data_IF_913217938861
#
_entry.id   IF_913217938861
#
_cell.length_a   1.000
_cell.length_b   1.000
_cell.length_c   1.000
_cell.angle_alpha   90.00
_cell.angle_beta   90.00
_cell.angle_gamma   90.00
#
_symmetry.space_group_name_H-M   'P 1'
#
loop_
_entity.id
_entity.type
_entity.pdbx_description
1 polymer ?
#
# COMPACT_ATOMS: atom_id res chain seq x y z
N UNK A 1 18.00 -26.50 9.35
CA UNK A 1 16.68 -25.41 8.29
C UNK A 1 17.30 -25.94 7.03
N UNK A 2 16.19 -26.12 6.32
CA UNK A 2 16.11 -26.06 4.85
C UNK A 2 16.27 -24.56 4.42
N UNK A 3 16.97 -24.19 3.65
CA UNK A 3 17.82 -23.52 2.89
C UNK A 3 16.76 -22.74 2.20
N UNK A 4 16.19 -21.73 1.89
CA UNK A 4 15.07 -21.04 1.61
C UNK A 4 15.48 -19.93 0.75
N UNK A 5 15.13 -19.66 -0.74
CA UNK A 5 15.62 -18.45 -1.39
C UNK A 5 14.58 -18.03 -1.91
N UNK A 6 14.18 -16.75 -1.81
CA UNK A 6 13.28 -15.57 -1.57
C UNK A 6 12.80 -14.85 -2.27
N UNK A 7 12.11 -14.16 -2.95
CA UNK A 7 12.12 -13.08 -3.48
C UNK A 7 10.43 -12.17 -2.94
N UNK A 8 10.90 -11.23 -2.71
CA UNK A 8 10.08 -10.36 -2.07
C UNK A 8 9.79 -8.60 -2.59
N UNK A 9 8.74 -8.84 -3.37
CA UNK A 9 7.98 -7.56 -3.78
C UNK A 9 7.61 -6.48 -2.87
N UNK A 10 8.01 -5.73 -2.42
CA UNK A 10 8.20 -5.02 -1.18
C UNK A 10 8.05 -3.56 -1.50
N UNK A 11 8.35 -2.58 -0.13
CA UNK A 11 8.36 -1.32 -0.10
C UNK A 11 7.41 -1.20 0.88
N UNK A 12 6.73 -1.89 1.51
CA UNK A 12 6.20 -1.50 2.88
C UNK A 12 6.28 -1.74 3.71
N UNK A 13 5.76 -0.99 5.14
CA UNK A 13 6.25 -1.32 6.55
C UNK A 13 6.06 -2.92 6.41
N UNK A 14 5.35 -3.28 6.28
CA UNK A 14 5.04 -5.28 6.00
C UNK A 14 6.30 -6.20 5.97
N UNK A 15 6.85 -5.63 4.27
CA UNK A 15 7.51 -6.10 3.68
C UNK A 15 8.91 -5.96 4.45
N UNK A 16 9.67 -4.81 5.62
CA UNK A 16 10.29 -5.05 6.44
C UNK A 16 10.42 -6.07 7.27
N UNK A 17 9.11 -5.81 8.21
CA UNK A 17 8.97 -6.81 8.96
C UNK A 17 9.07 -8.26 8.73
N UNK A 18 8.23 -8.52 7.40
CA UNK A 18 8.43 -9.89 7.09
C UNK A 18 10.27 -10.57 6.50
N UNK A 19 10.75 -9.27 6.03
CA UNK A 19 12.50 -9.68 6.28
C UNK A 19 12.99 -10.24 7.30
N UNK A 20 12.48 -9.40 8.73
CA UNK A 20 13.50 -9.30 9.98
C UNK A 20 12.67 -10.95 10.41
N UNK A 21 11.68 -11.09 10.32
CA UNK A 21 10.63 -12.36 10.91
C UNK A 21 11.54 -13.73 9.92
N UNK A 22 11.48 -13.74 8.80
CA UNK A 22 12.05 -14.57 7.96
C UNK A 22 13.59 -14.81 8.33
N UNK A 23 14.75 -13.39 8.18
CA UNK A 23 15.95 -13.85 8.49
C UNK A 23 16.30 -14.48 9.94
N UNK A 24 15.35 -14.14 11.28
CA UNK A 24 15.15 -14.23 12.61
C UNK A 24 14.97 -16.06 12.51
N UNK A 25 14.11 -16.29 11.78
CA UNK A 25 13.33 -17.34 12.26
C UNK A 25 13.90 -18.74 11.17
N UNK A 26 14.55 -18.17 9.93
CA UNK A 26 14.65 -19.17 9.14
C UNK A 26 15.95 -19.02 8.28
N UNK A 27 16.54 -20.18 7.66
CA UNK A 27 17.79 -20.24 6.90
C UNK A 27 17.51 -19.46 5.29
N UNK A 28 17.92 -18.15 5.39
CA UNK A 28 17.03 -17.64 4.30
C UNK A 28 18.20 -16.49 3.21
N UNK A 29 17.89 -16.92 2.20
CA UNK A 29 18.40 -15.89 1.35
C UNK A 29 17.19 -15.22 0.76
N UNK A 30 17.56 -13.45 0.81
CA UNK A 30 16.32 -12.72 0.22
C UNK A 30 16.60 -12.09 -0.66
N UNK A 31 16.07 -11.75 -1.83
CA UNK A 31 16.23 -10.73 -2.78
C UNK A 31 14.80 -9.59 -2.62
N UNK A 32 15.27 -8.27 -2.32
CA UNK A 32 13.78 -7.54 -2.37
C UNK A 32 13.68 -6.30 -3.17
N UNK A 33 12.59 -6.32 -4.59
CA UNK A 33 12.20 -5.23 -4.95
C UNK A 33 11.13 -4.26 -4.59
N UNK A 34 11.98 -3.08 -4.80
CA UNK A 34 11.03 -1.73 -4.28
C UNK A 34 11.01 -0.57 -5.26
N UNK A 35 10.14 -0.22 -5.24
CA UNK A 35 9.75 1.04 -6.81
C UNK A 35 10.90 2.01 -6.22
N UNK A 36 11.33 2.51 -5.53
CA UNK A 36 12.22 3.20 -4.37
C UNK A 36 13.67 3.51 -4.12
N UNK A 37 14.71 3.63 -3.93
CA UNK A 37 15.97 3.98 -3.33
C UNK A 37 15.87 3.67 -1.84
N UNK A 38 14.61 4.79 -1.53
CA UNK A 38 14.34 4.63 0.76
C UNK A 38 13.93 3.16 0.65
N UNK A 39 13.13 2.48 -0.38
CA UNK A 39 12.17 1.34 0.11
C UNK A 39 13.52 -0.01 0.18
N UNK A 40 14.25 0.50 -0.73
CA UNK A 40 15.46 -0.81 -0.48
C UNK A 40 16.05 -0.50 0.31
N UNK A 41 16.25 0.59 0.97
CA UNK A 41 17.11 1.05 1.96
C UNK A 41 16.83 0.21 3.46
N UNK A 42 15.35 0.39 3.43
CA UNK A 42 14.68 -0.53 4.65
C UNK A 42 14.74 -1.26 4.49
N UNK A 43 14.89 -2.38 3.20
CA UNK A 43 14.90 -3.22 2.66
C UNK A 43 16.31 -4.07 3.63
N UNK A 44 16.87 -3.59 2.60
CA UNK A 44 18.43 -3.91 2.99
C UNK A 44 18.87 -3.60 4.75
N UNK A 45 18.50 -2.57 5.90
CA UNK A 45 18.83 -2.59 6.75
C UNK A 45 17.73 -3.65 7.73
N UNK A 46 16.51 -4.31 6.82
CA UNK A 46 15.72 -4.86 7.75
C UNK A 46 16.23 -6.96 7.41
N UNK A 47 17.21 -6.91 6.76
CA UNK A 47 18.37 -8.25 7.01
C UNK A 47 17.94 -8.95 5.18
N UNK A 48 17.42 -8.02 4.03
CA UNK A 48 17.66 -8.46 2.75
C UNK A 48 18.60 -8.49 2.11
N UNK A 49 19.29 -9.96 1.65
CA UNK A 49 20.85 -10.13 1.41
C UNK A 49 20.72 -9.49 -0.25
N UNK A 50 20.08 -8.98 -0.59
CA UNK A 50 20.28 -8.36 -2.25
C UNK A 50 18.51 -7.54 -2.23
N UNK A 51 19.09 -6.31 -2.84
CA UNK A 51 17.98 -4.99 -2.98
C UNK A 51 17.82 -4.72 -4.86
N UNK A 52 16.84 -4.61 -5.24
CA UNK A 52 16.33 -3.62 -6.21
C UNK A 52 15.31 -2.58 -6.14
N UNK A 53 15.80 -1.07 -6.42
CA UNK A 53 15.65 0.21 -6.11
C UNK A 53 14.68 0.67 -7.18
N UNK A 54 14.05 0.00 -8.22
CA UNK A 54 12.76 0.19 -9.26
C UNK A 54 11.95 -0.53 -9.58
N UNK A 55 11.01 0.06 -10.23
CA UNK A 55 9.55 -0.76 -10.76
C UNK A 55 10.47 -1.68 -11.86
N UNK A 56 9.87 -3.18 -11.76
CA UNK A 56 10.26 -4.21 -12.53
C UNK A 56 9.09 -4.47 -13.34
N UNK A 57 9.46 -4.86 -14.81
CA UNK A 57 8.01 -4.82 -15.67
C UNK A 57 7.82 -6.79 -15.55
N UNK A 58 6.96 -7.05 -15.86
CA UNK A 58 6.80 -8.42 -15.95
C UNK A 58 7.64 -9.77 -16.38
N UNK A 59 8.25 -9.22 -17.12
CA UNK A 59 8.87 -10.19 -18.18
C UNK A 59 10.71 -9.95 -17.56
N UNK A 60 10.85 -9.20 -16.80
CA UNK A 60 12.06 -9.18 -15.73
C UNK A 60 11.92 -9.63 -14.81
N UNK A 61 10.53 -9.83 -14.03
CA UNK A 61 10.48 -10.43 -12.84
C UNK A 61 10.44 -12.14 -13.18
N UNK A 62 9.88 -12.62 -14.65
CA UNK A 62 10.16 -13.50 -15.26
C UNK A 62 12.06 -14.10 -15.28
N UNK A 63 12.43 -13.09 -15.74
CA UNK A 63 13.63 -13.36 -16.14
C UNK A 63 14.36 -13.75 -15.12
N UNK A 64 14.24 -13.03 -14.13
CA UNK A 64 14.87 -13.23 -12.45
C UNK A 64 14.50 -14.59 -11.80
N UNK A 65 13.26 -14.77 -11.62
CA UNK A 65 12.72 -15.98 -11.05
C UNK A 65 13.29 -17.10 -11.85
N UNK A 66 13.34 -17.04 -13.07
CA UNK A 66 14.25 -18.16 -14.17
C UNK A 66 15.33 -18.25 -13.81
N UNK A 67 16.38 -17.34 -13.87
CA UNK A 67 17.82 -17.13 -13.57
C UNK A 67 18.36 -17.59 -11.89
N UNK A 68 17.61 -17.78 -11.35
CA UNK A 68 17.77 -18.36 -9.60
C UNK A 68 16.92 -19.03 -9.25
N UNK A 69 17.51 -19.66 -8.56
CA UNK A 69 16.78 -20.84 -7.77
C UNK A 69 15.58 -20.05 -6.84
N UNK A 70 14.88 -19.25 -7.31
CA UNK A 70 13.56 -19.33 -6.06
C UNK A 70 12.88 -19.96 -5.50
N UNK A 71 12.53 -20.21 -4.46
CA UNK A 71 11.73 -21.41 -3.78
C UNK A 71 10.18 -20.45 -4.11
N UNK A 72 10.37 -18.77 -3.58
CA UNK A 72 8.89 -18.87 -2.94
C UNK A 72 9.25 -17.19 -3.50
N UNK A 73 7.90 -16.55 -4.07
CA UNK A 73 7.46 -15.30 -3.96
C UNK A 73 6.60 -15.13 -3.55
N UNK A 74 6.77 -13.62 -2.69
CA UNK A 74 6.04 -13.31 -1.55
C UNK A 74 5.74 -11.43 -1.87
N UNK A 75 4.61 -11.75 -2.22
CA UNK A 75 4.01 -10.36 -2.54
C UNK A 75 3.54 -9.79 -1.33
N UNK A 76 4.34 -8.37 -0.36
CA UNK A 76 4.12 -7.95 0.30
C UNK A 76 3.85 -6.39 0.12
N UNK A 77 3.31 -6.06 -1.21
CA UNK A 77 3.11 -4.73 -1.52
C UNK A 77 1.84 -4.15 -1.32
N UNK A 78 1.65 -3.12 -1.20
CA UNK A 78 0.47 -2.09 -0.45
C UNK A 78 -1.00 -2.89 -1.40
N UNK A 79 -2.12 -3.26 -0.24
CA UNK A 79 -3.20 -3.83 -0.70
C UNK A 79 -4.35 -3.15 -1.81
N UNK A 80 -3.43 -2.10 -1.97
CA UNK A 80 -3.91 -0.49 -3.40
C UNK A 80 -3.14 -1.27 -4.55
N UNK A 81 -2.15 -1.65 -4.83
CA UNK A 81 -1.22 -1.80 -5.87
C UNK A 81 -1.69 -3.20 -6.87
N UNK A 82 -2.95 -3.35 -7.31
CA UNK A 82 -3.75 -4.25 -8.19
C UNK A 82 -3.03 -4.47 -9.11
N UNK A 83 -2.27 -3.68 -9.65
CA UNK A 83 -1.44 -4.14 -11.37
C UNK A 83 -0.07 -5.02 -10.61
N UNK A 84 0.68 -4.53 -9.55
CA UNK A 84 1.68 -5.23 -9.06
C UNK A 84 1.21 -6.79 -8.87
N UNK A 85 0.35 -6.91 -7.97
CA UNK A 85 -0.60 -7.89 -7.91
C UNK A 85 -0.93 -9.16 -9.00
N UNK A 86 -1.16 -8.39 -9.49
CA UNK A 86 -2.01 -9.32 -10.84
C UNK A 86 -0.91 -9.80 -11.51
N UNK A 87 0.51 -9.26 -11.95
CA UNK A 87 1.70 -9.32 -11.85
C UNK A 87 1.96 -10.52 -11.42
N UNK A 88 2.14 -10.57 -10.14
CA UNK A 88 2.57 -11.75 -9.20
C UNK A 88 1.86 -12.94 -9.66
N UNK A 89 0.87 -12.52 -9.31
CA UNK A 89 0.02 -13.70 -9.50
C UNK A 89 0.50 -14.42 -11.24
N UNK A 90 0.43 -13.79 -12.22
CA UNK A 90 0.36 -14.17 -13.50
C UNK A 90 2.13 -14.84 -13.67
N UNK A 91 3.02 -14.36 -13.13
CA UNK A 91 4.02 -14.49 -13.02
C UNK A 91 4.53 -15.92 -12.13
N UNK A 92 3.69 -15.78 -11.55
CA UNK A 92 3.61 -16.99 -9.91
C UNK A 92 3.07 -18.36 -10.84
N UNK A 93 2.21 -18.10 -11.65
CA UNK A 93 1.94 -19.71 -12.54
C UNK A 93 2.48 -19.70 -13.74
N UNK A 94 3.36 -18.82 -14.39
CA UNK A 94 4.59 -19.13 -15.65
C UNK A 94 6.02 -19.52 -15.30
N UNK A 95 6.45 -19.08 -13.98
CA UNK A 95 7.24 -20.14 -13.21
C UNK A 95 7.27 -21.07 -12.66
N UNK A 96 6.13 -21.52 -12.29
CA UNK A 96 5.66 -22.48 -11.34
C UNK A 96 6.72 -22.02 -10.27
N UNK A 97 6.02 -21.01 -9.56
CA UNK A 97 7.04 -20.60 -8.38
C UNK A 97 5.76 -20.89 -7.16
N UNK A 98 6.21 -21.29 -5.91
CA UNK A 98 5.47 -20.76 -4.86
C UNK A 98 4.78 -19.69 -4.43
N UNK A 99 3.41 -18.81 -4.53
CA UNK A 99 3.54 -17.55 -4.45
C UNK A 99 2.65 -17.14 -2.99
N UNK A 100 2.84 -16.43 -1.84
CA UNK A 100 2.50 -15.76 -0.82
C UNK A 100 1.75 -14.33 -1.02
N UNK A 101 0.53 -14.03 -0.89
CA UNK A 101 -0.04 -12.64 -1.19
C UNK A 101 0.29 -12.29 0.53
N UNK A 102 0.93 -11.52 1.34
CA UNK A 102 0.74 -10.72 2.40
C UNK A 102 -0.12 -9.59 2.56
N UNK A 103 -1.26 -9.79 3.16
CA UNK A 103 -2.14 -8.85 3.04
C UNK A 103 -2.91 -8.69 4.43
N UNK A 104 -2.85 -7.57 5.15
CA UNK A 104 -3.18 -7.38 6.14
C UNK A 104 -4.97 -7.14 6.54
N UNK A 105 -5.81 -7.91 7.31
CA UNK A 105 -6.70 -8.10 7.08
C UNK A 105 -7.47 -6.32 6.82
N UNK A 106 -9.26 -6.46 6.53
CA UNK A 106 -9.67 -5.42 6.18
C UNK A 106 -10.21 -5.32 7.18
N UNK A 107 -10.59 -3.66 7.88
CA UNK A 107 -10.98 -3.36 9.04
C UNK A 107 -12.44 -3.32 9.09
N UNK A 108 -13.38 -4.02 10.04
CA UNK A 108 -14.51 -4.23 10.37
C UNK A 108 -14.91 -3.13 10.88
N UNK A 109 -16.09 -2.22 10.12
CA UNK A 109 -16.89 -0.61 10.60
C UNK A 109 -17.64 -1.30 11.52
N UNK A 110 -18.52 -2.15 11.85
CA UNK A 110 -19.33 -2.46 12.46
C UNK A 110 -19.64 -1.56 14.06
N UNK A 111 -18.88 -1.62 14.67
CA UNK A 111 -18.51 -0.70 15.53
C UNK A 111 -18.00 0.91 15.67
N UNK A 112 -18.21 1.36 14.52
CA UNK A 112 -17.45 2.73 13.85
C UNK A 112 -18.57 3.10 13.63
N UNK A 113 -18.41 4.78 13.87
CA UNK A 113 -19.44 5.53 13.27
C UNK A 113 -19.05 5.71 11.28
N UNK A 114 -19.80 5.53 10.66
CA UNK A 114 -19.48 5.43 9.39
C UNK A 114 -20.76 6.24 8.42
N UNK A 115 -21.11 7.30 9.07
CA UNK A 115 -21.78 8.02 9.04
C UNK A 115 -21.81 9.67 7.68
N UNK A 116 -20.61 9.40 7.89
CA UNK A 116 -19.49 10.87 7.26
C UNK A 116 -18.90 10.06 6.39
N UNK A 117 -18.57 8.67 5.89
CA UNK A 117 -18.31 7.78 4.90
C UNK A 117 -18.57 8.01 3.20
N UNK A 118 -18.32 8.42 2.41
CA UNK A 118 -18.99 8.81 0.84
C UNK A 118 -17.76 7.53 0.27
N UNK A 119 -18.25 5.96 -0.25
CA UNK A 119 -17.58 5.12 -1.07
C UNK A 119 -17.52 6.19 -2.26
N UNK A 120 -16.25 6.08 -3.02
CA UNK A 120 -16.26 6.33 -4.17
C UNK A 120 -15.44 4.60 -4.91
N UNK A 121 -15.53 4.32 -6.15
CA UNK A 121 -15.29 3.58 -7.08
C UNK A 121 -13.83 3.40 -7.59
N UNK A 122 -13.87 4.98 -7.39
CA UNK A 122 -12.11 4.92 -8.14
C UNK A 122 -11.69 6.34 -7.51
N UNK A 123 -10.58 7.20 -7.55
CA UNK A 123 -9.89 8.37 -7.33
C UNK A 123 -10.40 9.57 -8.02
N UNK A 124 -11.09 9.38 -9.71
CA UNK A 124 -11.62 9.93 -10.45
C UNK A 124 -13.41 10.24 -10.39
N UNK A 125 -13.73 9.35 -9.41
CA UNK A 125 -15.30 9.10 -8.86
C UNK A 125 -15.16 9.96 -7.50
N UNK A 126 -14.12 9.86 -6.62
CA UNK A 126 -14.06 10.80 -5.63
C UNK A 126 -13.78 12.45 -6.13
N UNK A 127 -13.34 12.37 -6.89
CA UNK A 127 -13.60 13.97 -7.63
C UNK A 127 -14.35 14.21 -8.35
N UNK A 128 -15.38 13.45 -8.85
CA UNK A 128 -17.01 13.65 -9.51
C UNK A 128 -17.83 13.81 -8.33
N UNK A 129 -17.60 12.88 -7.04
CA UNK A 129 -18.48 13.75 -5.87
C UNK A 129 -18.46 14.61 -5.02
N UNK A 130 -16.99 14.79 -5.20
CA UNK A 130 -16.54 16.81 -4.75
C UNK A 130 -16.87 17.12 -5.30
N UNK A 131 -16.71 17.54 -6.25
CA UNK A 131 -17.15 18.37 -7.17
C UNK A 131 -18.71 18.53 -7.43
N UNK A 132 -19.48 17.68 -7.45
CA UNK A 132 -20.76 17.34 -7.59
C UNK A 132 -22.06 17.97 -6.40
N UNK A 133 -21.61 17.42 -5.25
CA UNK A 133 -21.84 17.11 -4.09
C UNK A 133 -21.31 18.24 -2.59
N UNK A 134 -20.11 18.80 -2.96
CA UNK A 134 -19.60 18.85 -1.97
C UNK A 134 -18.45 20.28 -2.60
N UNK A 135 -19.15 21.35 -3.43
CA UNK A 135 -19.00 22.40 -4.11
C UNK A 135 -17.86 23.64 -3.24
N UNK A 136 -18.31 23.62 -1.62
CA UNK A 136 -17.19 24.37 -0.78
C UNK A 136 -16.40 23.90 -0.15
N UNK A 137 -15.42 24.56 0.80
CA UNK A 137 -14.19 24.23 1.79
C UNK A 137 -13.47 23.53 1.13
N UNK A 138 -11.92 22.88 1.75
CA UNK A 138 -10.83 22.44 1.43
C UNK A 138 -11.19 21.23 1.46
N UNK A 139 -9.98 20.39 0.44
CA UNK A 139 -9.91 18.72 0.33
C UNK A 139 -8.85 18.51 0.79
N UNK A 140 -8.80 17.96 1.47
CA UNK A 140 -7.82 17.04 2.34
C UNK A 140 -7.27 15.52 1.67
N UNK A 141 -6.34 16.16 0.84
CA UNK A 141 -5.81 14.21 0.03
C UNK A 141 -4.83 13.34 0.71
N UNK A 142 -5.16 12.48 2.01
CA UNK A 142 -4.61 11.95 2.50
C UNK A 142 -4.23 10.11 1.41
N UNK A 143 -4.57 10.19 0.53
CA UNK A 143 -4.29 8.71 -0.54
C UNK A 143 -2.70 8.96 -1.36
N UNK A 144 -1.86 9.85 -1.15
CA UNK A 144 -0.79 9.35 -1.81
C UNK A 144 -0.80 10.57 -2.85
N UNK A 145 0.82 10.54 -3.12
CA UNK A 145 0.86 11.59 -4.86
C UNK A 145 0.53 11.20 -5.91
N UNK A 146 0.58 9.81 -5.82
CA UNK A 146 -0.23 8.87 -7.15
C UNK A 146 -1.28 8.65 -7.62
N UNK A 147 -2.15 9.21 -6.68
CA UNK A 147 -3.71 9.38 -6.42
C UNK A 147 -4.20 10.75 -6.72
N UNK A 148 -3.20 12.05 -6.81
CA UNK A 148 -3.84 13.33 -7.27
C UNK A 148 -4.44 13.71 -8.70
N UNK A 149 -3.52 12.81 -9.35
CA UNK A 149 -4.12 13.53 -10.85
C UNK A 149 -5.39 12.88 -10.99
N UNK A 150 -5.68 11.41 -10.78
CA UNK A 150 -6.89 11.28 -10.85
C UNK A 150 -8.15 12.17 -10.19
N UNK A 151 -7.80 12.25 -9.50
CA UNK A 151 -9.00 13.73 -8.48
C UNK A 151 -9.02 14.78 -9.07
N UNK A 152 -7.92 15.56 -9.26
CA UNK A 152 -7.62 17.06 -10.29
C UNK A 152 -8.61 16.83 -11.34
N UNK A 153 -9.01 15.79 -12.14
CA UNK A 153 -9.83 15.88 -13.37
C UNK A 153 -11.15 16.62 -13.28
N UNK A 154 -11.19 16.47 -11.81
CA UNK A 154 -12.74 17.22 -11.70
C UNK A 154 -12.55 18.27 -10.07
N UNK A 155 -11.51 18.30 -9.95
CA UNK A 155 -11.61 19.54 -8.66
C UNK A 155 -10.23 19.79 -9.04
N UNK A 156 -10.66 21.86 -8.24
CA UNK A 156 -9.48 22.51 -8.84
C UNK A 156 -8.17 22.53 -7.62
N UNK A 157 -7.12 22.93 -7.74
CA UNK A 157 -5.78 22.47 -7.40
C UNK A 157 -5.63 23.48 -6.20
N UNK A 158 -6.65 24.71 -6.27
CA UNK A 158 -6.82 25.88 -5.42
C UNK A 158 -7.53 25.92 -4.24
N UNK A 159 -8.39 24.19 -3.97
CA UNK A 159 -9.06 24.09 -2.83
C UNK A 159 -8.72 22.54 -2.64
N UNK A 160 -6.82 22.19 -2.82
CA UNK A 160 -6.43 20.80 -2.84
C UNK A 160 -5.65 20.77 -2.21
N UNK A 161 -5.31 19.97 -1.08
CA UNK A 161 -4.19 19.84 0.36
C UNK A 161 -3.97 18.58 0.13
N UNK A 162 -2.61 18.39 -0.82
CA UNK A 162 -2.37 16.99 -0.71
C UNK A 162 -1.27 16.46 0.54
N UNK A 163 -1.38 15.50 1.15
CA UNK A 163 -0.20 15.14 2.34
C UNK A 163 0.56 13.88 1.50
N UNK A 164 1.51 14.03 1.43
CA UNK A 164 2.79 13.68 0.77
C UNK A 164 3.91 12.94 1.35
N UNK A 165 4.45 12.06 1.23
CA UNK A 165 6.11 11.79 2.01
C UNK A 165 7.07 12.77 1.50
N UNK A 166 7.80 13.58 2.00
CA UNK A 166 8.64 14.45 2.67
C UNK A 166 9.34 13.52 1.00
N UNK A 167 9.65 13.52 0.14
CA UNK A 167 10.83 12.93 -0.99
C UNK A 167 10.46 13.86 -2.04
N UNK A 168 11.66 13.89 -2.73
CA UNK A 168 11.96 14.55 -3.95
C UNK A 168 11.00 14.64 -5.24
N UNK A 169 10.93 13.13 -4.97
CA UNK A 169 9.28 12.72 -6.33
C UNK A 169 8.20 13.06 -6.18
N UNK A 170 7.89 12.95 -4.69
CA UNK A 170 6.39 13.09 -4.47
C UNK A 170 6.40 14.99 -4.77
N UNK A 171 7.57 15.68 -4.17
CA UNK A 171 7.32 17.34 -4.18
C UNK A 171 7.09 17.87 -5.82
N UNK A 172 8.06 17.13 -6.52
CA UNK A 172 7.87 17.18 -8.67
C UNK A 172 6.15 17.17 -9.07
N UNK A 173 6.01 15.91 -7.96
CA UNK A 173 4.65 15.60 -8.85
C UNK A 173 3.65 16.72 -8.39
N UNK A 174 3.86 17.07 -6.92
CA UNK A 174 2.93 18.29 -7.30
C UNK A 174 3.05 19.42 -7.85
N UNK A 175 4.61 19.89 -7.85
CA UNK A 175 4.90 20.88 -8.89
C UNK A 175 3.98 20.71 -10.12
N UNK A 176 4.28 19.34 -11.02
CA UNK A 176 3.88 19.28 -11.80
C UNK A 176 1.99 19.15 -12.61
N UNK A 177 1.86 18.71 -11.39
CA UNK A 177 -0.01 19.04 -10.95
C UNK A 177 -0.62 20.12 -10.76
N UNK A 178 0.85 21.43 -10.63
CA UNK A 178 0.35 22.84 -10.23
C UNK A 178 -0.30 22.85 -8.95
N UNK A 179 0.17 22.51 -8.25
CA UNK A 179 -0.33 22.14 -6.34
C UNK A 179 0.46 23.42 -5.89
N UNK A 180 -0.04 24.52 -5.24
CA UNK A 180 0.93 25.62 -4.70
C UNK A 180 1.64 25.16 -3.34
N UNK A 181 2.77 25.82 -2.98
CA UNK A 181 3.77 24.73 -2.11
C UNK A 181 3.48 25.28 -0.48
N UNK A 182 2.12 25.89 -0.26
CA UNK A 182 1.52 25.89 1.06
C UNK A 182 0.50 25.03 1.18
N UNK A 183 0.02 24.23 -0.01
CA UNK A 183 -1.01 23.66 -0.06
C UNK A 183 -0.13 22.57 -0.33
N UNK A 184 1.23 21.90 0.20
CA UNK A 184 1.51 20.94 0.51
C UNK A 184 1.92 19.94 1.87
N UNK A 185 1.13 19.13 2.58
CA UNK A 185 1.24 18.61 3.72
C UNK A 185 2.49 17.59 3.69
N UNK A 186 3.37 18.14 3.75
CA UNK A 186 4.63 17.22 3.93
C UNK A 186 4.81 16.34 5.47
N UNK A 187 4.70 14.99 5.32
CA UNK A 187 4.69 14.59 6.47
C UNK A 187 5.08 12.50 6.60
N UNK A 188 5.38 11.98 7.87
CA UNK A 188 5.79 10.97 7.26
C UNK A 188 5.07 10.04 8.50
N UNK A 189 4.65 8.74 7.90
CA UNK A 189 3.83 8.02 9.04
C UNK A 189 2.42 8.46 8.53
N UNK A 190 1.43 7.77 9.35
CA UNK A 190 -0.24 8.23 9.82
C UNK A 190 0.57 9.39 10.99
N UNK A 191 -0.60 10.43 10.54
CA UNK A 191 -1.11 11.01 11.65
C UNK A 191 -2.32 10.55 12.49
N UNK A 192 -1.85 10.97 13.81
CA UNK A 192 -2.86 10.65 14.53
C UNK A 192 -4.05 11.56 14.63
N UNK A 193 -5.29 11.11 15.08
CA UNK A 193 -6.69 11.47 15.77
C UNK A 193 -6.32 13.58 15.62
N UNK A 194 -5.66 13.45 16.41
CA UNK A 194 -5.34 14.87 16.67
C UNK A 194 -4.89 15.63 15.62
N UNK A 195 -3.67 15.19 15.03
CA UNK A 195 -3.46 15.82 13.93
C UNK A 195 -4.17 15.63 12.72
N UNK A 196 -5.01 14.51 12.69
CA UNK A 196 -5.66 14.77 11.83
C UNK A 196 -6.72 16.29 11.54
N UNK A 197 -7.17 16.40 13.13
CA UNK A 197 -8.18 17.15 13.35
C UNK A 197 -7.60 18.95 13.41
N UNK A 198 -6.49 18.83 13.73
CA UNK A 198 -5.62 20.14 13.27
C UNK A 198 -5.61 20.84 12.33
N UNK A 199 -5.32 19.60 11.08
CA UNK A 199 -5.37 20.05 9.89
C UNK A 199 -6.40 20.41 9.30
N UNK A 200 -7.56 19.40 9.63
CA UNK A 200 -8.71 19.84 9.23
C UNK A 200 -9.60 21.24 9.67
N UNK A 201 -8.92 22.13 10.72
CA UNK A 201 -9.43 23.23 11.42
C UNK A 201 -8.55 24.11 11.07
N UNK A 202 -6.98 23.90 10.60
CA UNK A 202 -5.93 24.47 10.22
C UNK A 202 -6.41 24.86 7.90
N UNK A 203 -6.65 23.99 7.53
CA UNK A 203 -6.72 24.25 6.25
C UNK A 203 -8.22 24.31 5.98
N UNK A 204 -9.57 24.64 7.14
CA UNK A 204 -10.84 25.07 6.74
C UNK A 204 -11.56 24.17 5.77
N UNK A 205 -11.15 22.34 5.68
CA UNK A 205 -11.24 20.91 5.05
C UNK A 205 -12.69 21.08 5.32
N UNK A 206 -13.67 20.78 4.45
CA UNK A 206 -14.73 20.51 3.55
C UNK A 206 -14.68 18.83 3.99
N UNK A 207 -13.75 18.07 3.53
CA UNK A 207 -13.55 17.29 3.33
C UNK A 207 -12.01 16.36 3.05
N UNK A 208 -12.34 15.15 3.65
CA UNK A 208 -10.85 14.62 3.42
C UNK A 208 -11.24 13.09 2.33
N UNK A 209 -10.43 12.41 1.38
CA UNK A 209 -10.00 11.94 0.96
C UNK A 209 -8.36 10.89 1.27
N UNK A 210 -9.17 9.55 1.00
CA UNK A 210 -8.48 8.27 2.00
C UNK A 210 -8.65 6.80 1.37
N UNK A 211 -7.91 5.97 1.18
CA UNK A 211 -8.06 4.33 1.01
C UNK A 211 -8.39 3.76 2.57
N UNK A 212 -8.71 2.51 2.43
CA UNK A 212 -9.28 1.57 2.91
C UNK A 212 -7.72 0.87 3.72
N UNK A 213 -6.81 1.71 3.96
CA UNK A 213 -5.46 1.01 4.44
C UNK A 213 -5.00 0.46 5.53
N UNK A 214 -6.11 -0.14 6.24
CA UNK A 214 -6.38 -0.72 7.71
C UNK A 214 -5.92 0.17 8.87
N UNK A 215 -5.52 -0.91 9.34
CA UNK A 215 -5.56 0.25 10.86
C UNK A 215 -3.73 0.87 11.04
N UNK A 216 -2.72 0.39 10.79
CA UNK A 216 -1.79 0.92 10.71
C UNK A 216 -1.54 2.41 9.55
N UNK A 217 -2.43 2.04 8.37
CA UNK A 217 -2.83 3.07 7.80
C UNK A 217 -3.54 4.44 8.48
N UNK A 218 -3.71 4.44 9.86
CA UNK A 218 -4.65 4.71 10.12
C UNK A 218 -6.38 5.86 9.78
N UNK A 219 -6.83 4.57 9.09
CA UNK A 219 -7.91 4.62 8.88
C UNK A 219 -8.87 5.09 9.93
N UNK A 220 -9.21 4.75 11.11
CA UNK A 220 -9.77 4.75 12.38
C UNK A 220 -9.92 6.58 12.53
N UNK A 221 -8.39 6.90 12.56
CA UNK A 221 -7.89 8.17 13.33
C UNK A 221 -8.82 9.27 12.07
N UNK A 222 -8.79 8.69 10.76
CA UNK A 222 -9.33 9.58 10.25
C UNK A 222 -11.25 9.65 10.05
N UNK A 223 -11.48 8.56 10.57
CA UNK A 223 -12.96 8.12 9.95
C UNK A 223 -13.31 9.63 11.33
N UNK A 224 -12.48 9.31 12.84
CA UNK A 224 -12.89 9.50 13.87
C UNK A 224 -12.75 10.97 13.97
N UNK A 225 -11.66 11.55 12.98
CA UNK A 225 -11.26 12.99 12.62
C UNK A 225 -12.45 13.66 12.15
N UNK A 226 -13.10 12.84 10.71
CA UNK A 226 -14.03 13.23 9.87
C UNK A 226 -15.39 13.85 10.77
N UNK A 227 -15.92 12.80 11.95
CA UNK A 227 -17.22 12.11 12.73
C UNK A 227 -16.86 13.91 13.55
N UNK A 228 -15.88 14.21 14.33
CA UNK A 228 -15.36 14.78 15.30
C UNK A 228 -15.57 16.42 14.45
N UNK A 229 -15.63 16.41 13.51
CA UNK A 229 -15.08 18.00 12.56
C UNK A 229 -16.19 18.07 11.89
N UNK A 230 -17.26 17.22 11.57
CA UNK A 230 -18.32 17.08 10.95
C UNK A 230 -18.30 17.21 9.56
N UNK A 231 -17.10 16.76 8.93
CA UNK A 231 -16.53 17.04 7.18
C UNK A 231 -17.25 15.45 6.69
N UNK A 232 -17.02 15.26 5.69
CA UNK A 232 -17.23 13.85 4.59
C UNK A 232 -16.21 13.30 4.24
N UNK A 233 -16.11 11.93 4.41
CA UNK A 233 -15.09 11.14 4.67
C UNK A 233 -14.84 10.66 3.36
N UNK A 234 -14.50 11.00 1.91
CA UNK A 234 -14.56 10.11 0.77
C UNK A 234 -13.40 8.91 0.95
N UNK A 235 -13.94 7.36 0.89
CA UNK A 235 -13.22 6.78 1.06
C UNK A 235 -13.00 5.51 0.01
N UNK A 236 -11.92 5.32 -1.00
CA UNK A 236 -11.79 4.51 -1.97
C UNK A 236 -11.25 2.76 -1.55
N UNK A 237 -12.35 1.99 -1.60
CA UNK A 237 -12.47 0.55 -1.06
C UNK A 237 -11.24 0.28 -1.50
N UNK A 238 -10.55 -1.12 -1.12
CA UNK A 238 -9.64 -2.22 -1.57
C UNK A 238 -10.10 -2.98 -2.59
N UNK A 239 -9.56 -2.77 -3.75
CA UNK A 239 -9.46 -3.07 -4.73
C UNK A 239 -9.62 -4.91 -5.28
N UNK A 240 -10.88 -4.94 -5.53
CA UNK A 240 -10.73 -6.50 -5.56
C UNK A 240 -10.24 -7.05 -6.92
N UNK A 241 -9.59 -8.11 -6.67
CA UNK A 241 -8.43 -8.79 -7.05
C UNK A 241 -9.39 -10.09 -7.59
N UNK A 242 -9.80 -10.17 -8.77
CA UNK A 242 -10.41 -12.16 -9.24
C UNK A 242 -9.60 -13.14 -9.67
N UNK A 243 -8.36 -12.55 -9.77
CA UNK A 243 -7.34 -13.41 -9.70
C UNK A 243 -6.42 -14.45 -8.65
N UNK A 244 -6.63 -13.33 -7.39
CA UNK A 244 -5.98 -13.85 -6.28
C UNK A 244 -6.96 -15.07 -5.65
N UNK A 245 -6.40 -16.08 -5.41
CA UNK A 245 -7.08 -17.05 -4.45
C UNK A 245 -7.05 -16.39 -2.95
N UNK A 246 -8.20 -16.92 -2.25
CA UNK A 246 -7.79 -16.91 -0.62
C UNK A 246 -6.87 -17.94 0.20
N UNK A 247 -6.66 -18.81 -0.44
CA UNK A 247 -5.49 -19.65 0.10
C UNK A 247 -4.08 -19.05 -0.15
N UNK A 248 -4.03 -18.45 -1.07
CA UNK A 248 -2.29 -17.58 -1.20
C UNK A 248 -2.36 -16.49 -0.19
N UNK A 249 -3.28 -16.11 0.77
CA UNK A 249 -3.26 -15.17 1.19
C UNK A 249 -3.00 -15.48 2.32
N UNK A 250 -2.13 -14.35 3.46
CA UNK A 250 -1.78 -14.36 4.83
C UNK A 250 -1.83 -13.01 5.57
N UNK A 251 -2.30 -12.90 6.74
CA UNK A 251 -2.56 -11.77 6.84
C UNK A 251 -1.89 -11.18 8.18
N UNK A 252 -1.27 -12.26 8.86
CA UNK A 252 0.12 -11.70 9.75
C UNK A 252 1.46 -13.10 9.81
N UNK A 253 2.09 -12.80 10.53
CA UNK A 253 3.43 -13.46 10.44
C UNK A 253 3.48 -15.14 10.99
N UNK A 254 2.32 -15.16 12.01
CA UNK A 254 2.15 -16.62 11.87
C UNK A 254 1.34 -17.46 10.84
N UNK A 255 0.15 -16.50 9.73
CA UNK A 255 -0.07 -17.75 8.76
C UNK A 255 1.15 -17.90 7.82
N UNK A 256 1.63 -16.59 7.89
CA UNK A 256 2.75 -16.68 6.79
C UNK A 256 3.97 -18.16 7.15
N UNK A 257 4.19 -18.56 8.40
CA UNK A 257 4.62 -19.50 9.26
C UNK A 257 4.20 -20.92 8.62
N UNK A 258 2.95 -20.86 9.13
CA UNK A 258 2.33 -21.89 8.32
C UNK A 258 2.35 -22.12 7.24
N UNK A 259 2.62 -21.25 6.06
CA UNK A 259 2.58 -21.16 4.62
C UNK A 259 3.69 -21.64 4.54
N UNK A 260 4.77 -21.22 4.95
CA UNK A 260 6.24 -21.48 4.56
C UNK A 260 6.75 -22.72 5.23
N UNK A 261 6.13 -23.12 6.42
CA UNK A 261 6.36 -24.89 6.59
C UNK A 261 5.39 -26.03 5.78
N UNK A 262 4.31 -25.64 5.33
CA UNK A 262 3.59 -26.44 4.10
C UNK A 262 4.30 -26.75 2.94
N UNK A 263 5.05 -25.52 2.49
CA UNK A 263 5.65 -25.32 1.16
C UNK A 263 6.93 -26.39 1.22
N UNK A 264 7.73 -25.93 2.71
CA UNK A 264 9.32 -27.03 2.76
C UNK A 264 8.65 -28.33 2.31
N UNK A 265 7.34 -28.55 3.62
CA UNK A 265 6.75 -29.92 3.78
C UNK A 265 6.85 -31.10 2.31
N UNK A 266 6.11 -29.94 1.58
CA UNK A 266 5.67 -30.54 -0.18
C UNK A 266 6.49 -30.51 -0.70
N UNK A 267 7.79 -29.74 -1.00
CA UNK A 267 8.99 -30.07 -1.74
C UNK A 267 9.74 -31.37 -0.93
N UNK A 268 9.72 -31.67 0.02
CA UNK A 268 10.20 -33.01 0.90
C UNK A 268 9.42 -34.27 0.40
N UNK A 269 8.57 -33.97 0.16
CA UNK A 269 7.55 -35.68 -0.29
C UNK A 269 7.69 -35.94 -2.01
N UNK A 270 8.27 -34.98 -3.08
CA UNK A 270 8.15 -34.84 -3.86
C UNK A 270 9.62 -35.53 -4.25
N UNK A 271 10.53 -35.98 -3.38
CA UNK A 271 11.74 -36.63 -3.34
C UNK A 271 11.45 -38.25 -3.47
#
# INVERSE_FOLDING_TARGET
MKYLNIFILGGTKDSTEIIKHLKNNYNTHILTTTTTEYGSKLAAEAGSDDTISRPLLKDEIIKIINNSDFDLLIDATHPFAEHITKTSISVSKICNISYIRFERPSLNFDNIDTSHIVYAKSFENAGEIISEEIPEGNILHFAGANTMEDVLKNVSTERFYPRILKVPKSIEKCEKLGIKEDHIIAMEGAASLKENMDLIEKHDASVMITKESGEIGGVIEKIDAANKKDISLIMIKRPFIKELNKKDIVSNLEELDEKIEKIIKSAETEI
#
